data_IF_417463949559
#
_entry.id   IF_417463949559
#
_cell.length_a   1.000
_cell.length_b   1.000
_cell.length_c   1.000
_cell.angle_alpha   90.00
_cell.angle_beta   90.00
_cell.angle_gamma   90.00
#
_symmetry.space_group_name_H-M   'P 1'
#
loop_
_entity.id
_entity.type
_entity.pdbx_description
1 polymer ?
#
# COMPACT_ATOMS: atom_id res chain seq x y z
N UNK A 1 -44.60 15.86 -4.46
CA UNK A 1 -44.31 14.74 -3.34
C UNK A 1 -43.61 13.76 -3.39
N UNK A 2 -44.55 12.49 -3.70
CA UNK A 2 -43.85 11.32 -3.97
C UNK A 2 -42.90 11.14 -4.93
N UNK A 3 -42.30 11.87 -5.60
CA UNK A 3 -41.23 11.54 -6.36
C UNK A 3 -40.20 12.22 -5.49
N UNK A 4 -40.42 13.61 -4.83
CA UNK A 4 -38.77 13.76 -4.48
C UNK A 4 -39.20 13.46 -2.61
N UNK A 5 -39.62 12.89 -1.97
CA UNK A 5 -39.83 12.16 -0.98
C UNK A 5 -39.43 10.68 -1.61
N UNK A 6 -39.50 10.51 -2.17
CA UNK A 6 -38.82 8.82 -2.88
C UNK A 6 -37.52 8.81 -3.29
N UNK A 7 -37.12 9.92 -4.68
CA UNK A 7 -35.85 10.14 -4.36
C UNK A 7 -34.97 10.44 -3.24
N UNK A 8 -35.14 11.01 -2.35
CA UNK A 8 -34.65 11.24 -1.06
C UNK A 8 -34.56 9.86 -0.49
N UNK A 9 -35.20 9.40 0.09
CA UNK A 9 -35.42 7.94 0.74
C UNK A 9 -34.03 6.43 -0.48
N UNK A 10 -34.61 6.99 -1.69
CA UNK A 10 -33.14 6.53 -2.39
C UNK A 10 -31.94 6.99 -2.45
N UNK A 11 -31.83 7.85 -2.53
CA UNK A 11 -30.22 8.76 -2.07
C UNK A 11 -29.79 8.47 -0.93
N UNK A 12 -30.68 8.21 0.06
CA UNK A 12 -30.15 7.87 1.41
C UNK A 12 -29.68 6.32 1.53
N UNK A 13 -30.34 5.62 1.29
CA UNK A 13 -29.90 4.04 0.86
C UNK A 13 -28.99 3.77 0.42
N UNK A 14 -28.58 4.75 -1.22
CA UNK A 14 -27.62 4.31 -1.89
C UNK A 14 -26.75 5.05 -1.22
N UNK A 15 -26.66 5.83 -0.62
CA UNK A 15 -25.48 7.09 -0.02
C UNK A 15 -24.94 5.70 1.27
N UNK A 16 -26.14 5.22 1.76
CA UNK A 16 -25.33 4.04 3.05
C UNK A 16 -24.97 2.89 2.75
N UNK A 17 -25.73 2.55 1.62
CA UNK A 17 -25.20 1.04 0.52
C UNK A 17 -23.63 1.65 0.21
N UNK A 18 -23.42 2.60 -0.56
CA UNK A 18 -22.29 2.48 -1.31
C UNK A 18 -21.10 2.64 0.02
N UNK A 19 -21.10 3.65 1.54
CA UNK A 19 -19.96 3.98 2.50
C UNK A 19 -20.00 2.55 3.08
N UNK A 20 -20.78 1.76 3.02
CA UNK A 20 -20.49 0.57 3.74
C UNK A 20 -19.98 -0.63 2.81
N UNK A 21 -20.52 -0.60 1.73
CA UNK A 21 -19.76 -1.47 0.93
C UNK A 21 -18.23 -1.10 0.35
N UNK A 22 -17.67 0.44 0.46
CA UNK A 22 -16.28 0.94 0.82
C UNK A 22 -15.68 0.31 2.05
N UNK A 23 -16.56 0.47 2.85
CA UNK A 23 -15.51 0.10 4.10
C UNK A 23 -15.08 -1.27 4.30
N UNK A 24 -16.10 -1.97 3.56
CA UNK A 24 -16.04 -3.35 3.69
C UNK A 24 -15.20 -3.97 3.37
N UNK A 25 -14.72 -3.50 1.67
CA UNK A 25 -13.70 -3.25 0.63
C UNK A 25 -12.09 -2.84 0.61
N UNK A 26 -12.38 -2.00 2.54
CA UNK A 26 -11.04 -1.89 3.00
C UNK A 26 -10.76 -2.80 4.44
N UNK A 27 -11.53 -3.94 4.54
CA UNK A 27 -10.66 -4.78 5.50
C UNK A 27 -10.04 -5.69 5.22
N UNK A 28 -9.30 -6.16 5.76
CA UNK A 28 -7.95 -7.18 5.70
C UNK A 28 -8.46 -8.46 5.34
N UNK A 29 -9.64 -8.62 5.97
CA UNK A 29 -10.37 -10.23 5.64
C UNK A 29 -10.92 -10.18 4.12
N UNK A 30 -11.32 -8.90 3.55
CA UNK A 30 -11.92 -8.93 1.98
C UNK A 30 -10.61 -8.82 1.37
N UNK A 31 -9.33 -8.28 1.85
CA UNK A 31 -8.35 -8.61 0.90
C UNK A 31 -7.53 -9.63 0.59
N UNK A 32 -7.76 -10.65 1.94
CA UNK A 32 -7.40 -11.67 1.95
C UNK A 32 -8.46 -12.66 1.49
N UNK A 33 -9.74 -12.11 1.29
CA UNK A 33 -11.03 -13.65 0.54
C UNK A 33 -10.21 -13.80 -0.80
N UNK A 34 -9.49 -13.69 -1.58
CA UNK A 34 -8.75 -14.01 -2.74
C UNK A 34 -7.75 -14.65 -2.29
N UNK A 35 -7.40 -16.00 -2.63
CA UNK A 35 -6.38 -17.02 -2.30
C UNK A 35 -5.43 -16.65 -2.74
N UNK A 36 -4.77 -15.59 -4.29
CA UNK A 36 -3.80 -15.05 -4.42
C UNK A 36 -3.17 -14.15 -3.43
N UNK A 37 -4.12 -13.65 -2.92
CA UNK A 37 -3.29 -12.37 -1.55
C UNK A 37 -3.50 -13.17 -0.25
N UNK A 38 -4.03 -13.86 -0.39
CA UNK A 38 -4.38 -14.96 1.13
C UNK A 38 -2.82 -15.70 1.69
N UNK A 39 -2.44 -16.86 0.11
CA UNK A 39 -1.48 -17.51 0.42
C UNK A 39 -0.26 -16.92 -0.02
N UNK A 40 0.30 -15.72 -0.26
CA UNK A 40 1.07 -14.80 -0.83
C UNK A 40 1.31 -13.88 -0.04
N UNK A 41 1.17 -12.33 -0.40
CA UNK A 41 1.35 -11.24 0.49
C UNK A 41 1.14 -11.68 1.93
N UNK A 42 -0.06 -11.91 1.70
CA UNK A 42 -0.66 -12.22 3.27
C UNK A 42 0.65 -13.17 3.99
N UNK A 43 0.72 -14.18 3.84
CA UNK A 43 1.67 -15.34 4.56
C UNK A 43 2.61 -14.65 4.46
N UNK A 44 3.64 -13.58 3.58
CA UNK A 44 4.95 -13.30 3.93
C UNK A 44 4.67 -11.90 4.71
N UNK A 45 3.68 -10.86 4.91
CA UNK A 45 3.19 -9.76 5.69
C UNK A 45 3.78 -10.81 7.32
N UNK A 46 3.27 -11.52 7.78
CA UNK A 46 3.14 -12.38 8.82
C UNK A 46 4.45 -12.46 9.39
N UNK A 47 5.43 -12.19 8.53
CA UNK A 47 7.04 -12.90 8.35
C UNK A 47 7.50 -11.61 8.98
N UNK A 48 6.80 -10.18 9.08
CA UNK A 48 7.19 -9.05 9.37
C UNK A 48 7.02 -8.28 10.61
N UNK A 49 7.18 -6.83 11.00
CA UNK A 49 7.26 -6.26 12.18
C UNK A 49 5.95 -5.35 12.13
N UNK A 50 5.54 -5.27 10.80
CA UNK A 50 4.33 -4.80 10.56
C UNK A 50 3.28 -5.80 10.77
N UNK A 51 3.00 -6.95 11.13
CA UNK A 51 2.28 -7.80 11.66
C UNK A 51 2.45 -8.53 13.28
N UNK A 52 3.72 -8.57 13.72
CA UNK A 52 4.08 -8.88 15.06
C UNK A 52 4.90 -7.61 15.24
N UNK A 53 5.02 -7.02 16.19
CA UNK A 53 5.88 -5.98 16.80
C UNK A 53 5.72 -5.51 18.38
N UNK A 54 6.54 -5.38 18.95
CA UNK A 54 6.58 -4.84 20.59
C UNK A 54 5.19 -4.02 21.09
N UNK A 55 4.72 -3.21 20.18
CA UNK A 55 3.69 -2.11 20.57
C UNK A 55 2.21 -3.02 20.73
N UNK A 56 2.36 -3.90 19.40
CA UNK A 56 1.02 -4.57 19.74
C UNK A 56 -0.19 -3.84 18.39
N UNK A 57 0.46 -2.83 18.13
CA UNK A 57 -0.55 -2.51 16.97
C UNK A 57 0.40 -2.49 15.59
N UNK A 58 -0.24 -3.00 15.10
CA UNK A 58 0.17 -3.97 13.86
C UNK A 58 -0.46 -3.11 12.19
N UNK A 59 -0.01 -2.94 11.13
CA UNK A 59 -1.00 -2.26 10.01
C UNK A 59 -0.96 -3.67 9.31
N UNK A 60 -2.00 -3.39 8.61
CA UNK A 60 -3.08 -4.51 7.90
C UNK A 60 -2.61 -3.62 5.90
N UNK A 61 -3.37 -4.88 5.56
CA UNK A 61 -3.36 -4.58 4.16
C UNK A 61 -3.95 -3.51 3.58
N UNK A 62 -5.37 -2.81 4.35
CA UNK A 62 -5.37 -1.11 3.40
C UNK A 62 -4.82 0.05 4.46
N UNK A 63 -3.86 -0.13 5.51
CA UNK A 63 -3.13 0.70 6.25
C UNK A 63 -2.03 1.18 5.00
N UNK A 64 -1.64 -0.02 4.40
CA UNK A 64 -0.63 0.50 3.08
C UNK A 64 -0.56 0.21 2.04
N UNK A 65 -1.85 -0.33 1.42
CA UNK A 65 -2.78 -0.18 -0.18
C UNK A 65 -3.65 0.78 -0.23
N UNK A 66 -4.35 0.97 0.64
CA UNK A 66 -5.22 2.23 0.52
C UNK A 66 -5.32 3.60 1.60
N UNK A 67 -5.07 4.32 0.83
CA UNK A 67 -5.19 5.60 1.18
C UNK A 67 -6.03 6.17 1.76
N UNK A 68 -6.20 7.09 2.79
CA UNK A 68 -7.19 7.37 4.15
C UNK A 68 -8.11 8.06 3.39
N UNK A 69 -7.38 9.10 3.05
CA UNK A 69 -7.95 10.48 2.28
C UNK A 69 -9.10 10.23 0.97
N UNK A 70 -10.82 10.54 0.89
CA UNK A 70 -11.57 10.01 0.01
C UNK A 70 -10.53 9.89 -1.01
N UNK A 71 -10.46 11.19 -1.72
CA UNK A 71 -10.07 11.64 -3.30
C UNK A 71 -9.19 10.49 -3.57
N UNK A 72 -8.18 10.15 -2.93
CA UNK A 72 -7.29 9.16 -3.07
C UNK A 72 -7.46 7.26 -2.83
N UNK A 73 -8.33 7.27 -1.85
CA UNK A 73 -8.73 6.14 -1.64
C UNK A 73 -9.88 5.78 -3.02
N UNK A 74 -10.53 6.63 -3.05
CA UNK A 74 -11.63 6.16 -4.42
C UNK A 74 -10.79 6.05 -5.76
N UNK A 75 -9.47 6.81 -6.01
CA UNK A 75 -8.90 6.67 -7.19
C UNK A 75 -8.10 5.52 -6.80
N UNK A 76 -7.03 5.05 -5.59
CA UNK A 76 -6.90 4.03 -5.97
C UNK A 76 -8.37 2.36 -6.31
N UNK A 77 -8.99 2.77 -5.51
CA UNK A 77 -9.74 1.72 -5.41
C UNK A 77 -10.32 1.53 -7.22
N UNK A 78 -10.70 2.28 -8.25
CA UNK A 78 -10.69 2.75 -9.42
C UNK A 78 -9.79 1.79 -10.15
N UNK A 79 -8.34 2.13 -9.61
CA UNK A 79 -7.10 1.39 -9.97
C UNK A 79 -7.29 -0.18 -9.91
N UNK A 80 -7.43 -0.60 -8.22
CA UNK A 80 -8.11 -1.62 -8.31
C UNK A 80 -9.19 -2.74 -8.93
N UNK A 81 -9.90 -1.67 -9.32
CA UNK A 81 -10.60 -3.01 -10.35
C UNK A 81 -9.86 -3.90 -11.50
N UNK A 82 -9.04 -2.74 -12.27
CA UNK A 82 -7.96 -4.27 -13.04
C UNK A 82 -7.75 -5.25 -12.16
N UNK A 83 -7.62 -5.59 -10.90
CA UNK A 83 -7.18 -6.91 -10.60
C UNK A 83 -8.19 -7.98 -10.30
N UNK A 84 -9.20 -6.97 -9.99
CA UNK A 84 -10.13 -7.82 -11.00
C UNK A 84 -10.18 -8.73 -12.03
N UNK A 85 -10.04 -8.13 -13.17
CA UNK A 85 -10.04 -8.78 -14.26
C UNK A 85 -8.61 -9.30 -13.84
N UNK A 86 -7.74 -9.22 -13.68
CA UNK A 86 -6.86 -10.03 -13.03
C UNK A 86 -7.34 -11.39 -12.57
N UNK A 87 -7.87 -11.62 -11.67
CA UNK A 87 -8.86 -12.38 -10.74
C UNK A 87 -9.66 -13.30 -12.17
N UNK A 88 -10.56 -13.04 -12.42
CA UNK A 88 -11.48 -13.35 -13.78
C UNK A 88 -10.25 -14.26 -14.75
N UNK A 89 -9.12 -13.49 -15.28
CA UNK A 89 -8.40 -14.06 -16.38
C UNK A 89 -7.02 -14.68 -15.57
N UNK A 90 -7.00 -15.28 -14.26
CA UNK A 90 -5.98 -16.02 -13.71
C UNK A 90 -4.63 -15.68 -14.00
N UNK A 91 -4.70 -14.38 -13.98
CA UNK A 91 -3.23 -13.40 -14.11
C UNK A 91 -1.93 -14.08 -13.31
N UNK A 92 -2.21 -14.44 -11.64
CA UNK A 92 -1.52 -14.87 -10.69
C UNK A 92 -2.18 -15.76 -9.77
N UNK A 93 -2.86 -16.63 -10.56
CA UNK A 93 -3.70 -17.68 -9.83
C UNK A 93 -3.01 -18.80 -9.29
N UNK A 94 -1.62 -19.06 -9.71
CA UNK A 94 -1.20 -20.32 -8.80
C UNK A 94 0.08 -19.44 -8.21
N UNK A 95 1.38 -19.79 -7.33
CA UNK A 95 2.36 -19.62 -6.62
C UNK A 95 3.34 -19.10 -8.23
N UNK A 96 3.50 -20.04 -9.05
CA UNK A 96 4.31 -20.00 -10.02
C UNK A 96 4.14 -18.48 -10.69
N UNK A 97 2.77 -18.17 -11.43
CA UNK A 97 2.59 -17.30 -11.81
C UNK A 97 2.69 -15.84 -10.99
N UNK A 98 2.46 -15.78 -10.04
CA UNK A 98 2.77 -14.93 -9.28
C UNK A 98 4.01 -14.30 -8.54
N UNK A 99 4.50 -15.44 -8.44
CA UNK A 99 6.28 -15.48 -8.66
C UNK A 99 7.19 -14.87 -9.82
N UNK A 100 6.31 -15.48 -10.98
CA UNK A 100 6.88 -14.78 -12.12
C UNK A 100 6.56 -13.25 -12.17
N UNK A 101 5.47 -13.06 -11.67
CA UNK A 101 5.17 -11.53 -11.55
C UNK A 101 5.37 -10.87 -11.09
N UNK A 102 6.15 -11.05 -9.70
CA UNK A 102 6.49 -10.42 -8.42
C UNK A 102 6.88 -9.29 -8.62
N UNK A 103 8.34 -9.27 -9.47
CA UNK A 103 9.07 -7.86 -9.66
C UNK A 103 8.31 -6.73 -10.55
N UNK A 104 7.19 -7.26 -11.17
CA UNK A 104 6.29 -6.73 -11.97
C UNK A 104 5.12 -5.69 -10.71
N UNK A 105 4.55 -6.75 -10.03
CA UNK A 105 3.82 -6.08 -9.28
C UNK A 105 4.37 -5.10 -8.25
N UNK A 106 5.25 -5.49 -7.81
CA UNK A 106 5.96 -4.49 -6.31
C UNK A 106 6.54 -3.54 -7.04
N UNK A 107 7.02 -3.31 -8.42
CA UNK A 107 7.13 -1.93 -9.20
C UNK A 107 5.84 -1.32 -9.19
N UNK A 108 4.41 -1.77 -9.60
CA UNK A 108 3.73 -1.01 -9.98
C UNK A 108 3.26 -0.27 -8.13
N UNK A 109 3.32 -1.21 -7.15
CA UNK A 109 3.46 -0.55 -5.42
C UNK A 109 4.40 0.36 -5.29
N UNK A 110 5.45 0.29 -5.62
CA UNK A 110 6.46 1.47 -5.19
C UNK A 110 6.71 2.15 -5.81
N UNK A 111 6.43 2.40 -7.10
CA UNK A 111 5.97 3.22 -7.95
C UNK A 111 4.86 3.95 -7.53
N UNK A 112 3.88 3.54 -7.18
CA UNK A 112 2.95 4.49 -6.39
C UNK A 112 3.05 4.99 -5.40
N UNK A 113 3.67 4.10 -4.06
CA UNK A 113 3.48 4.91 -2.64
C UNK A 113 4.94 5.94 -3.15
N UNK A 114 6.20 6.10 -4.13
CA UNK A 114 7.09 7.15 -4.91
C UNK A 114 6.10 8.11 -5.15
N UNK A 115 5.34 7.83 -6.31
CA UNK A 115 4.56 9.06 -6.70
C UNK A 115 3.56 10.08 -5.73
N UNK A 116 3.62 9.39 -4.55
CA UNK A 116 2.30 9.95 -3.51
C UNK A 116 3.30 10.65 -2.47
N UNK A 117 5.05 10.33 -2.03
CA UNK A 117 5.84 10.68 -1.23
C UNK A 117 5.27 9.53 -0.32
N UNK A 118 5.06 8.53 -0.48
CA UNK A 118 4.72 7.51 0.66
C UNK A 118 3.93 7.98 1.58
N UNK A 119 3.11 8.22 1.14
CA UNK A 119 1.77 9.10 1.84
C UNK A 119 1.42 8.04 3.06
N UNK A 120 1.05 6.77 2.72
CA UNK A 120 0.38 5.47 3.82
C UNK A 120 1.63 5.13 4.53
N UNK A 121 3.09 5.01 4.40
CA UNK A 121 4.15 4.95 5.12
C UNK A 121 4.53 6.38 6.27
N UNK A 122 3.99 7.51 5.86
CA UNK A 122 3.60 8.88 7.16
C UNK A 122 2.32 8.74 7.83
N UNK A 123 1.47 8.04 7.74
CA UNK A 123 0.19 8.10 8.30
C UNK A 123 0.57 7.37 9.67
N UNK A 124 1.78 6.74 9.28
CA UNK A 124 2.38 6.06 10.89
C UNK A 124 3.99 6.44 11.49
N UNK A 125 4.87 6.52 10.20
CA UNK A 125 5.87 6.72 10.51
C UNK A 125 6.10 8.37 10.30
N UNK A 126 5.67 9.46 11.36
CA UNK A 126 6.51 10.71 11.05
C UNK A 126 8.32 10.91 10.98
N UNK A 127 8.48 11.66 10.01
CA UNK A 127 9.62 12.35 9.99
C UNK A 127 10.43 12.98 11.22
N UNK A 128 9.38 14.15 11.42
CA UNK A 128 9.39 14.75 12.74
C UNK A 128 10.00 14.26 14.40
N UNK A 129 8.91 13.30 14.12
CA UNK A 129 8.99 12.07 15.67
C UNK A 129 10.01 11.05 15.39
N UNK A 130 10.76 10.64 14.22
CA UNK A 130 11.83 9.92 14.28
C UNK A 130 13.24 10.58 14.88
N UNK A 131 13.29 9.47 15.82
CA UNK A 131 14.32 9.89 16.65
C UNK A 131 15.55 9.05 16.12
N UNK A 132 16.72 9.75 15.76
CA UNK A 132 17.46 9.68 14.79
C UNK A 132 19.07 9.11 15.60
N UNK A 133 19.01 9.59 16.71
CA UNK A 133 19.67 9.23 17.94
C UNK A 133 19.49 7.49 18.32
N UNK A 134 18.50 6.76 17.95
CA UNK A 134 18.66 5.43 18.27
C UNK A 134 18.27 4.61 16.96
N UNK A 135 19.16 4.83 15.70
CA UNK A 135 19.27 4.24 14.45
C UNK A 135 20.17 3.96 14.74
N UNK A 136 20.95 3.05 13.67
CA UNK A 136 22.27 2.58 13.58
C UNK A 136 22.90 4.01 12.60
N UNK A 137 23.92 4.69 12.87
CA UNK A 137 24.42 5.26 12.32
C UNK A 137 24.81 5.50 10.83
N UNK A 138 24.30 4.75 10.17
CA UNK A 138 24.36 4.91 8.76
C UNK A 138 23.05 5.19 8.42
N UNK A 139 22.08 4.76 9.06
CA UNK A 139 20.58 4.77 8.48
C UNK A 139 20.29 6.55 8.71
N UNK A 140 20.79 7.11 10.01
CA UNK A 140 20.62 7.86 10.62
C UNK A 140 21.43 9.27 9.74
N UNK A 141 22.33 8.96 8.85
CA UNK A 141 22.69 10.20 7.92
C UNK A 141 22.19 10.19 6.73
N UNK A 142 21.56 8.92 6.44
CA UNK A 142 20.45 8.65 5.07
C UNK A 142 19.11 9.21 5.08
N UNK A 143 18.91 9.24 6.49
CA UNK A 143 17.52 9.70 6.74
C UNK A 143 17.73 11.79 6.48
N UNK A 144 18.42 12.41 7.32
CA UNK A 144 18.92 13.50 7.09
C UNK A 144 19.01 13.74 5.61
N UNK A 145 20.50 13.25 4.91
CA UNK A 145 21.15 13.34 3.76
C UNK A 145 19.06 13.32 2.66
N UNK A 146 18.71 12.51 3.07
CA UNK A 146 17.91 12.43 1.37
C UNK A 146 16.37 12.45 2.16
N UNK A 147 15.77 11.98 3.29
CA UNK A 147 14.68 12.15 3.90
C UNK A 147 13.80 13.44 4.21
N UNK A 148 14.64 13.99 5.18
CA UNK A 148 14.57 15.14 5.65
C UNK A 148 14.03 16.18 4.42
N UNK A 149 15.28 16.61 3.79
CA UNK A 149 15.07 17.43 2.78
C UNK A 149 14.01 17.30 1.61
N UNK A 150 13.91 15.97 1.71
CA UNK A 150 12.29 15.66 0.60
C UNK A 150 13.81 15.03 -0.62
N UNK A 151 14.45 14.77 -0.58
CA UNK A 151 15.12 14.38 -2.31
C UNK A 151 14.56 12.99 -2.06
N UNK A 152 14.43 12.33 -1.24
CA UNK A 152 14.01 10.52 -1.49
C UNK A 152 12.81 10.34 -0.74
N UNK A 153 11.85 9.41 -0.78
CA UNK A 153 10.84 8.86 0.07
C UNK A 153 10.73 7.69 0.40
N UNK A 154 10.42 7.11 1.57
CA UNK A 154 10.50 6.01 2.42
C UNK A 154 10.44 4.81 1.22
N UNK A 155 10.11 5.02 0.48
CA UNK A 155 9.77 3.32 -0.62
C UNK A 155 11.22 3.51 -1.42
N UNK A 156 12.07 4.37 -1.65
CA UNK A 156 13.41 4.28 -2.30
C UNK A 156 14.20 3.87 -1.43
N UNK A 157 14.40 3.61 -0.78
CA UNK A 157 14.88 2.92 -0.03
C UNK A 157 14.82 1.21 0.60
N UNK A 158 13.48 1.77 1.27
CA UNK A 158 13.22 0.56 2.51
C UNK A 158 11.98 -0.46 1.35
N UNK A 159 12.14 -1.11 0.35
CA UNK A 159 11.60 -2.04 -0.41
C UNK A 159 11.84 -3.44 0.10
N UNK A 160 10.58 -4.40 0.04
CA UNK A 160 10.83 -5.50 0.76
C UNK A 160 10.26 -5.54 2.09
N UNK A 161 10.04 -4.06 2.69
CA UNK A 161 9.21 -4.34 4.43
C UNK A 161 8.34 -5.12 4.64
N UNK A 162 7.24 -5.32 3.98
CA UNK A 162 5.93 -6.00 3.95
C UNK A 162 5.84 -7.43 3.25
N UNK A 163 6.10 -7.58 2.08
CA UNK A 163 6.71 -8.49 1.27
C UNK A 163 8.35 -9.15 1.05
N UNK A 164 8.05 -10.57 0.47
CA UNK A 164 9.50 -10.79 -0.21
C UNK A 164 10.02 -9.78 -1.36
N UNK A 165 11.39 -9.67 -1.21
CA UNK A 165 11.61 -8.48 -1.92
C UNK A 165 12.18 -9.49 -3.09
N UNK A 166 11.24 -9.27 -4.78
CA UNK A 166 11.76 -9.97 -5.63
C UNK A 166 13.31 -9.92 -6.31
N UNK A 167 13.71 -10.87 -7.10
CA UNK A 167 14.92 -10.24 -7.69
C UNK A 167 15.20 -8.87 -8.26
N UNK A 168 16.13 -8.45 -8.00
CA UNK A 168 16.51 -6.98 -8.29
C UNK A 168 17.75 -6.67 -8.63
N UNK A 169 18.02 -7.73 -9.56
CA UNK A 169 19.14 -7.74 -10.53
C UNK A 169 18.57 -6.97 -11.75
N UNK A 170 19.68 -5.75 -12.25
CA UNK A 170 19.28 -5.43 -13.13
C UNK A 170 18.18 -3.94 -12.73
N UNK A 171 17.78 -4.09 -11.35
CA UNK A 171 16.90 -2.94 -11.09
C UNK A 171 18.03 -1.88 -10.25
N UNK A 172 18.03 -0.64 -10.23
CA UNK A 172 19.02 0.08 -9.69
C UNK A 172 18.02 0.54 -8.07
N UNK A 173 19.21 0.85 -7.50
CA UNK A 173 19.09 0.77 -6.20
C UNK A 173 18.15 2.37 -5.87
N UNK A 174 17.35 2.61 -5.22
CA UNK A 174 15.87 3.95 -5.52
C UNK A 174 17.01 4.75 -4.56
N UNK A 175 17.82 4.90 -4.08
CA UNK A 175 19.01 5.72 -3.31
C UNK A 175 19.98 6.47 -4.84
N UNK A 176 20.14 5.63 -5.77
CA UNK A 176 21.06 5.76 -6.93
C UNK A 176 20.98 6.86 -8.15
N UNK A 177 18.94 6.45 -8.25
CA UNK A 177 18.63 6.80 -9.34
C UNK A 177 18.66 8.35 -9.34
N UNK A 178 17.72 9.34 -10.06
CA UNK A 178 17.47 10.64 -10.36
C UNK A 178 16.94 11.09 -9.50
N UNK A 179 17.00 12.12 -8.40
CA UNK A 179 15.77 12.86 -7.45
C UNK A 179 15.06 13.21 -8.47
N UNK A 180 13.16 12.38 -8.05
CA UNK A 180 12.30 13.43 -8.80
C UNK A 180 12.15 14.45 -8.28
N UNK A 181 12.21 15.25 -8.80
CA UNK A 181 11.78 16.64 -8.41
C UNK A 181 10.62 17.15 -7.67
N UNK A 182 10.16 17.61 -6.93
CA UNK A 182 9.28 17.63 -5.73
C UNK A 182 8.03 18.80 -6.89
#
# INVERSE_FOLDING_TARGET
GFLTLGGFLAGVMFWGGFNTALEVTNKEAFCISCHEMKNNPYEELKQTIHFTNRSGVRATCPDCHVPHDWTHKIGRKMQASKEVWGKIFGTIDTREKFLDKRLELATHEWDRLKSNNSLECRNCHSAESMDITRQNPRAAKMHETYLFTGERTCIDCHKGIAHRLPDMKGVEPGWTGTVSAK
#
